data_IF_729595323970
#
_entry.id   IF_729595323970
#
_cell.length_a   1.000
_cell.length_b   1.000
_cell.length_c   1.000
_cell.angle_alpha   90.00
_cell.angle_beta   90.00
_cell.angle_gamma   90.00
#
_symmetry.space_group_name_H-M   'P 1'
#
loop_
_entity.id
_entity.type
_entity.pdbx_description
1 polymer ?
#
# COMPACT_ATOMS: atom_id res chain seq x y z
N UNK A 1 43.51 1.59 -13.45
CA UNK A 1 42.99 2.31 -12.53
C UNK A 1 42.14 1.55 -11.79
N UNK A 2 41.99 0.54 -10.62
CA UNK A 2 40.89 -0.31 -10.45
C UNK A 2 39.74 0.10 -10.44
N UNK A 3 38.43 -0.23 -10.91
CA UNK A 3 37.09 0.13 -10.82
C UNK A 3 36.43 -0.20 -9.50
N UNK A 4 36.45 1.03 -8.87
CA UNK A 4 35.75 0.95 -7.76
C UNK A 4 34.38 -0.02 -7.29
N UNK A 5 34.75 -0.93 -6.43
CA UNK A 5 33.55 -2.49 -6.28
C UNK A 5 32.48 -1.63 -6.11
N UNK A 6 31.19 -2.61 -6.45
CA UNK A 6 29.88 -1.99 -6.49
C UNK A 6 29.30 -1.78 -5.28
N UNK A 7 29.43 -1.95 -4.04
CA UNK A 7 29.59 -1.68 -2.55
C UNK A 7 30.36 -0.80 -2.12
N UNK A 8 31.32 -0.24 -2.98
CA UNK A 8 32.10 1.00 -2.41
C UNK A 8 30.99 2.37 -3.33
N UNK A 9 30.73 2.17 -4.45
CA UNK A 9 30.15 3.22 -5.04
C UNK A 9 28.62 3.51 -4.22
N UNK A 10 28.35 2.60 -4.08
CA UNK A 10 26.93 2.58 -3.42
C UNK A 10 27.18 3.38 -2.09
N UNK A 11 27.99 3.35 -1.12
CA UNK A 11 28.47 3.62 0.23
C UNK A 11 28.79 5.03 -0.02
N UNK A 12 29.88 5.77 -1.06
CA UNK A 12 29.71 6.97 -1.44
C UNK A 12 28.76 7.78 -1.62
N UNK A 13 27.51 6.99 -2.21
CA UNK A 13 26.38 7.52 -2.89
C UNK A 13 25.33 7.12 -1.55
N UNK A 14 25.06 6.92 -0.69
CA UNK A 14 24.31 6.51 0.13
C UNK A 14 23.07 7.36 0.32
N UNK A 15 23.17 8.88 0.06
CA UNK A 15 22.53 9.12 0.55
C UNK A 15 21.45 10.08 -0.51
N UNK A 16 22.55 9.94 -1.72
CA UNK A 16 21.93 10.37 -2.87
C UNK A 16 20.93 9.14 -3.27
N UNK A 17 21.36 8.19 -3.55
CA UNK A 17 20.80 6.72 -3.76
C UNK A 17 19.37 6.91 -2.64
N UNK A 18 18.87 6.89 -1.32
CA UNK A 18 17.98 7.09 -0.56
C UNK A 18 17.30 8.24 -0.96
N UNK A 19 17.94 9.23 -1.13
CA UNK A 19 16.76 10.55 -1.70
C UNK A 19 15.90 10.56 -3.05
N UNK A 20 16.94 9.55 -4.15
CA UNK A 20 16.04 9.58 -5.23
C UNK A 20 15.35 8.41 -4.99
N UNK A 21 15.30 7.59 -4.45
CA UNK A 21 14.61 6.31 -3.77
C UNK A 21 13.64 6.74 -3.33
N UNK A 22 13.70 7.72 -2.63
CA UNK A 22 12.74 8.62 -2.18
C UNK A 22 11.77 8.78 -3.43
N UNK A 23 12.15 9.91 -3.88
CA UNK A 23 11.33 11.01 -4.84
C UNK A 23 10.44 9.63 -5.63
N UNK A 24 11.15 8.67 -6.23
CA UNK A 24 10.55 7.69 -6.85
C UNK A 24 9.53 7.05 -6.54
N UNK A 25 9.60 6.80 -4.84
CA UNK A 25 8.54 5.92 -4.13
C UNK A 25 7.16 6.97 -4.31
N UNK A 26 7.99 8.64 -4.20
CA UNK A 26 6.99 9.33 -3.49
C UNK A 26 5.63 9.44 -4.87
N UNK A 27 6.39 9.50 -6.14
CA UNK A 27 5.20 10.06 -7.71
C UNK A 27 4.42 8.44 -7.82
N UNK A 28 5.47 7.04 -7.36
CA UNK A 28 4.72 5.80 -7.72
C UNK A 28 3.58 5.73 -6.98
N UNK A 29 4.04 6.50 -5.39
CA UNK A 29 2.48 5.88 -4.48
C UNK A 29 1.35 6.53 -4.72
N UNK A 30 1.74 8.06 -5.46
CA UNK A 30 0.43 8.59 -6.47
C UNK A 30 -0.28 7.13 -7.24
N UNK A 31 0.20 6.96 -8.08
CA UNK A 31 -0.36 6.58 -9.08
C UNK A 31 -1.22 5.02 -8.72
N UNK A 32 -0.38 4.39 -7.71
CA UNK A 32 -1.09 3.10 -6.76
C UNK A 32 -2.24 3.57 -6.14
N UNK A 33 -1.91 4.74 -5.29
CA UNK A 33 -3.04 4.59 -4.32
C UNK A 33 -4.60 4.72 -5.77
N UNK A 34 -4.37 6.07 -6.84
CA UNK A 34 -5.49 6.20 -7.61
C UNK A 34 -6.29 4.89 -8.44
N UNK A 35 -5.04 3.87 -8.60
CA UNK A 35 -5.01 2.28 -8.85
C UNK A 35 -6.22 1.58 -7.87
N UNK A 36 -5.50 1.94 -6.26
CA UNK A 36 -6.51 1.08 -5.20
C UNK A 36 -7.53 1.54 -5.03
N UNK A 37 -8.01 2.97 -5.58
CA UNK A 37 -9.26 3.45 -5.02
C UNK A 37 -9.76 2.96 -6.14
N UNK A 38 -9.98 3.11 -7.57
CA UNK A 38 -10.72 1.90 -8.71
C UNK A 38 -11.11 0.35 -8.22
N UNK A 39 -9.49 -0.10 -7.83
CA UNK A 39 -9.88 -1.48 -7.10
C UNK A 39 -10.77 -1.67 -6.27
N UNK A 40 -10.76 -1.36 -5.51
CA UNK A 40 -11.52 -1.03 -4.17
C UNK A 40 -12.72 -0.34 -4.32
N UNK A 41 -13.27 0.57 -5.17
CA UNK A 41 -14.77 0.66 -5.71
C UNK A 41 -15.56 -0.95 -6.85
N UNK A 42 -14.59 -1.35 -7.64
CA UNK A 42 -15.22 -2.62 -8.10
C UNK A 42 -14.83 -3.65 -7.43
N UNK A 43 -14.48 -3.71 -6.28
CA UNK A 43 -14.44 -4.60 -5.29
C UNK A 43 -15.88 -4.16 -4.05
N UNK A 44 -16.20 -3.39 -3.67
CA UNK A 44 -16.95 -3.15 -3.14
C UNK A 44 -18.69 -3.57 -3.44
N UNK A 45 -18.73 -2.77 -5.02
CA UNK A 45 -19.82 -3.37 -5.58
C UNK A 45 -20.05 -4.23 -5.90
N UNK A 46 -19.01 -5.11 -6.54
CA UNK A 46 -18.96 -6.83 -6.63
C UNK A 46 -19.84 -7.43 -5.26
N UNK A 47 -19.25 -6.88 -3.86
CA UNK A 47 -20.22 -7.42 -2.80
C UNK A 47 -20.89 -7.59 -2.90
N UNK A 48 -21.66 -6.81 -3.27
CA UNK A 48 -23.30 -6.94 -3.43
C UNK A 48 -23.81 -8.48 -3.85
N UNK A 49 -23.40 -9.24 -4.58
CA UNK A 49 -23.62 -10.48 -5.13
C UNK A 49 -23.55 -11.34 -4.09
N UNK A 50 -22.72 -11.25 -3.47
CA UNK A 50 -22.80 -11.46 -2.11
C UNK A 50 -23.28 -11.65 -0.87
N UNK A 51 -23.93 -10.42 -0.93
CA UNK A 51 -25.33 -9.87 -0.52
C UNK A 51 -26.71 -10.99 -0.36
N UNK A 52 -26.91 -10.81 -2.00
CA UNK A 52 -27.74 -11.37 -2.28
C UNK A 52 -28.19 -12.94 -1.94
N UNK A 53 -26.97 -13.88 -1.48
CA UNK A 53 -26.91 -14.71 -1.37
C UNK A 53 -26.68 -15.22 0.36
N UNK A 54 -26.34 -14.12 1.20
CA UNK A 54 -26.10 -14.48 2.79
C UNK A 54 -27.26 -13.36 3.12
N UNK A 55 -27.30 -12.54 2.61
CA UNK A 55 -29.03 -11.96 3.25
C UNK A 55 -29.53 -11.16 2.14
N UNK A 56 -30.79 -11.91 1.83
CA UNK A 56 -31.29 -11.33 0.43
C UNK A 56 -32.18 -10.50 0.86
N UNK A 57 -33.06 -10.58 2.20
CA UNK A 57 -34.10 -9.89 2.66
C UNK A 57 -33.22 -8.11 2.77
N UNK A 58 -31.62 -8.10 3.22
CA UNK A 58 -31.03 -6.70 3.22
C UNK A 58 -30.43 -6.45 1.92
N UNK A 59 -30.28 -7.35 1.06
CA UNK A 59 -29.39 -6.94 0.08
C UNK A 59 -29.61 -5.47 -0.64
N UNK A 60 -30.86 -4.92 -1.03
CA UNK A 60 -31.11 -3.64 -1.14
C UNK A 60 -30.84 -2.62 -0.48
N UNK A 61 -30.57 -2.54 0.73
CA UNK A 61 -30.41 -1.71 1.82
C UNK A 61 -28.51 -1.57 2.06
N UNK A 62 -28.14 -2.98 2.01
CA UNK A 62 -26.57 -3.00 1.88
C UNK A 62 -26.13 -2.39 0.58
N UNK A 63 -26.62 -2.79 -0.89
CA UNK A 63 -26.32 -2.34 -1.69
C UNK A 63 -26.33 -0.44 -1.81
N UNK A 64 -27.38 0.28 -0.99
CA UNK A 64 -27.04 1.51 -0.80
C UNK A 64 -25.66 1.97 0.05
N UNK A 65 -25.17 1.17 0.75
CA UNK A 65 -24.33 1.25 1.90
C UNK A 65 -23.30 0.79 0.99
N UNK A 66 -22.89 0.19 0.19
CA UNK A 66 -21.96 -0.20 -0.60
C UNK A 66 -21.80 1.19 -1.88
N UNK A 67 -22.94 1.77 -2.23
CA UNK A 67 -22.73 2.62 -3.27
C UNK A 67 -22.58 4.01 -2.68
N UNK A 68 -23.36 3.93 -1.64
CA UNK A 68 -22.26 5.25 -0.36
C UNK A 68 -20.78 4.99 0.02
N UNK A 69 -20.10 4.10 0.37
CA UNK A 69 -18.87 4.01 -0.03
C UNK A 69 -17.91 3.58 -0.93
N UNK A 70 -18.60 3.31 -2.45
CA UNK A 70 -18.11 3.48 -3.77
C UNK A 70 -18.24 4.77 -3.96
N UNK A 71 -19.03 5.65 -3.71
CA UNK A 71 -19.19 7.13 -3.76
C UNK A 71 -17.49 7.93 -2.93
N UNK A 72 -18.09 7.59 -1.62
CA UNK A 72 -16.55 7.68 -1.03
C UNK A 72 -15.62 7.63 -1.31
N UNK A 73 -15.14 6.46 -1.94
CA UNK A 73 -13.61 6.52 -2.76
C UNK A 73 -14.01 6.67 -3.36
N UNK A 74 -15.02 7.29 -4.52
CA UNK A 74 -14.74 8.50 -6.08
C UNK A 74 -14.08 9.43 -5.66
N UNK A 75 -14.81 10.23 -4.26
CA UNK A 75 -14.54 11.14 -3.65
C UNK A 75 -13.10 11.37 -3.53
N UNK A 76 -11.96 10.31 -3.21
CA UNK A 76 -11.11 10.30 -2.35
C UNK A 76 -9.92 10.31 -3.55
N UNK A 77 -10.68 9.30 -4.56
CA UNK A 77 -9.68 9.34 -5.94
C UNK A 77 -9.82 11.06 -6.54
N UNK A 78 -11.42 10.95 -6.57
CA UNK A 78 -10.98 12.95 -7.26
C UNK A 78 -9.76 13.85 -6.49
N UNK A 79 -9.82 13.65 -5.11
CA UNK A 79 -9.26 14.70 -4.28
C UNK A 79 -7.67 14.10 -4.70
N UNK A 80 -7.42 12.52 -4.71
CA UNK A 80 -5.84 12.56 -4.98
C UNK A 80 -5.13 13.15 -6.41
N UNK A 81 -6.46 13.38 -7.66
CA UNK A 81 -5.80 14.17 -8.45
C UNK A 81 -5.42 15.84 -8.31
N UNK A 82 -5.45 16.67 -7.03
CA UNK A 82 -5.37 17.42 -6.86
C UNK A 82 -3.88 18.01 -6.21
N UNK A 83 -3.38 18.91 -6.51
CA UNK A 83 -1.83 19.31 -6.15
C UNK A 83 -1.71 18.71 -4.26
N UNK A 84 -1.77 17.44 -3.81
CA UNK A 84 -1.87 17.48 -2.74
C UNK A 84 -0.30 17.01 -2.24
N UNK A 85 0.41 17.49 -0.94
CA UNK A 85 1.57 17.29 -0.77
C UNK A 85 1.73 15.43 -0.05
N UNK A 86 2.75 15.09 -0.27
CA UNK A 86 3.57 13.60 0.00
C UNK A 86 2.20 13.29 1.43
N UNK A 87 2.43 14.31 2.69
CA UNK A 87 1.72 13.58 3.44
C UNK A 87 -0.23 13.65 3.41
N UNK A 88 -0.65 14.10 2.40
CA UNK A 88 -1.97 14.47 1.92
C UNK A 88 -2.07 13.11 1.10
N UNK A 89 -1.23 12.64 0.20
CA UNK A 89 -1.42 11.51 -0.87
C UNK A 89 -1.37 10.25 0.51
N UNK A 90 -0.48 10.23 1.33
CA UNK A 90 -0.38 9.21 2.43
C UNK A 90 -2.16 8.69 3.29
N UNK A 91 -2.76 10.06 3.56
CA UNK A 91 -3.60 9.72 4.75
C UNK A 91 -4.98 9.47 3.60
N UNK A 92 -4.69 9.85 2.40
CA UNK A 92 -5.87 9.55 1.31
C UNK A 92 -5.62 7.90 0.93
N UNK A 93 -4.45 7.62 0.93
CA UNK A 93 -4.40 6.39 1.11
C UNK A 93 -5.10 5.47 2.35
N UNK A 94 -4.92 5.92 3.35
CA UNK A 94 -5.05 5.18 4.45
C UNK A 94 -6.86 5.56 4.17
N UNK A 95 -7.23 6.54 4.07
CA UNK A 95 -9.15 7.50 4.09
C UNK A 95 -9.66 5.86 3.39
N UNK A 96 -8.69 5.61 1.69
CA UNK A 96 -9.13 4.77 1.13
C UNK A 96 -9.47 3.14 1.14
N UNK A 97 -8.35 2.92 2.17
CA UNK A 97 -8.65 1.80 2.86
C UNK A 97 -9.57 1.60 4.19
N UNK A 98 -9.38 2.72 4.82
CA UNK A 98 -10.39 2.77 5.92
C UNK A 98 -11.98 2.15 5.22
N UNK A 99 -12.26 3.18 4.38
CA UNK A 99 -13.93 3.17 3.77
C UNK A 99 -14.33 1.68 3.77
N UNK A 100 -14.01 0.88 2.84
CA UNK A 100 -14.30 -0.50 2.92
C UNK A 100 -14.52 -1.36 3.91
N UNK A 101 -13.30 -1.05 5.18
CA UNK A 101 -13.30 -1.82 6.49
C UNK A 101 -14.28 -1.00 7.56
N UNK A 102 -14.63 0.32 7.02
CA UNK A 102 -15.83 0.84 7.96
C UNK A 102 -17.30 -0.03 7.50
N UNK A 103 -17.43 0.51 6.79
CA UNK A 103 -18.38 -0.45 5.64
C UNK A 103 -18.52 -2.19 5.85
N UNK A 104 -17.86 -2.57 5.87
CA UNK A 104 -17.66 -3.73 6.69
C UNK A 104 -18.46 -4.56 8.07
N UNK A 105 -17.32 -3.44 9.26
CA UNK A 105 -17.50 -3.06 10.46
C UNK A 105 -18.90 -2.58 10.57
N UNK A 106 -19.91 -1.79 9.91
CA UNK A 106 -20.74 -1.41 10.01
C UNK A 106 -21.42 -2.70 9.30
N UNK A 107 -21.46 -3.52 8.67
CA UNK A 107 -22.93 -4.33 8.19
C UNK A 107 -22.61 -5.72 9.03
N UNK A 108 -21.09 -6.22 9.58
CA UNK A 108 -20.84 -6.91 10.94
C UNK A 108 -22.19 -6.49 11.95
N UNK A 109 -22.01 -5.31 12.44
CA UNK A 109 -22.53 -4.69 13.58
C UNK A 109 -23.99 -4.40 13.37
N UNK A 110 -24.75 -4.88 12.21
CA UNK A 110 -25.90 -5.05 11.47
C UNK A 110 -26.90 -6.12 11.40
N UNK A 111 -25.77 -7.48 11.15
CA UNK A 111 -26.23 -8.87 10.96
C UNK A 111 -26.42 -9.39 11.76
N UNK A 112 -25.39 -9.76 12.81
CA UNK A 112 -25.23 -10.76 13.96
C UNK A 112 -24.34 -10.53 14.79
N UNK A 113 -23.91 -9.02 14.57
CA UNK A 113 -22.17 -9.19 15.29
C UNK A 113 -21.24 -9.45 15.02
N UNK A 114 -20.44 -9.96 16.14
CA UNK A 114 -19.23 -10.57 15.56
C UNK A 114 -19.49 -12.36 15.10
N UNK A 115 -20.58 -12.71 15.20
CA UNK A 115 -20.92 -14.24 14.48
C UNK A 115 -20.54 -13.99 13.30
N UNK A 116 -21.21 -12.66 12.73
CA UNK A 116 -21.62 -12.26 10.98
C UNK A 116 -20.54 -12.78 10.64
N UNK A 117 -20.45 -13.09 9.40
CA UNK A 117 -19.39 -13.99 8.45
C UNK A 117 -18.74 -12.63 7.09
N UNK A 118 -19.61 -11.57 7.95
CA UNK A 118 -19.07 -10.30 7.30
C UNK A 118 -17.18 -10.05 7.60
N UNK A 119 -17.05 -10.20 9.04
CA UNK A 119 -15.77 -10.33 9.72
C UNK A 119 -14.56 -10.64 8.30
N UNK A 120 -14.87 -12.03 7.74
CA UNK A 120 -14.14 -12.14 6.70
C UNK A 120 -13.63 -10.95 5.73
N UNK A 121 -14.52 -10.52 5.10
CA UNK A 121 -14.16 -9.49 4.67
C UNK A 121 -13.29 -8.56 5.18
N UNK A 122 -13.11 -8.28 6.41
CA UNK A 122 -11.98 -7.59 6.48
C UNK A 122 -10.59 -8.24 6.76
N UNK A 123 -10.41 -9.62 6.53
CA UNK A 123 -8.73 -10.09 5.98
C UNK A 123 -8.49 -9.81 4.16
N UNK A 124 -9.80 -9.57 3.72
CA UNK A 124 -9.20 -9.62 2.20
C UNK A 124 -9.29 -8.06 2.28
N UNK A 125 -9.70 -7.09 3.23
CA UNK A 125 -9.33 -5.55 2.77
C UNK A 125 -8.29 -5.40 3.43
N UNK A 126 -7.37 -5.85 4.16
CA UNK A 126 -6.04 -5.89 5.00
C UNK A 126 -5.47 -6.77 3.62
N UNK A 127 -5.80 -7.48 3.07
CA UNK A 127 -4.68 -7.90 1.90
C UNK A 127 -4.90 -7.56 0.77
N UNK A 128 -5.86 -6.89 0.75
CA UNK A 128 -6.30 -5.54 -0.54
C UNK A 128 -5.16 -4.53 -0.38
N UNK A 129 -5.17 -3.87 1.12
CA UNK A 129 -4.71 -2.63 1.43
C UNK A 129 -3.29 -2.82 1.19
N UNK A 130 -2.81 -4.18 1.62
CA UNK A 130 -1.48 -4.83 1.67
C UNK A 130 -0.65 -4.68 0.04
N UNK A 131 -1.35 -4.82 -0.74
CA UNK A 131 -1.33 -5.49 -1.80
C UNK A 131 -1.33 -4.08 -2.86
N UNK A 132 -2.49 -3.44 -2.53
CA UNK A 132 -2.62 -2.52 -3.56
C UNK A 132 -2.12 -1.44 -3.26
N UNK A 133 -1.61 -0.89 -2.05
CA UNK A 133 -1.11 0.40 -1.45
C UNK A 133 -0.05 0.18 -1.58
N UNK A 134 0.94 0.87 -1.82
CA UNK A 134 2.25 0.69 -1.55
C UNK A 134 2.93 0.99 -0.80
N UNK A 135 2.62 0.86 0.88
CA UNK A 135 2.49 1.13 1.88
C UNK A 135 4.26 0.41 2.21
N UNK A 136 4.56 1.32 3.67
CA UNK A 136 5.16 0.69 4.36
C UNK A 136 4.83 0.01 5.77
N UNK A 137 5.94 -0.83 6.04
CA UNK A 137 5.49 -2.04 7.23
C UNK A 137 4.54 -1.13 8.54
N UNK A 138 4.64 0.63 8.90
CA UNK A 138 4.55 0.88 10.02
C UNK A 138 2.60 1.33 9.06
N UNK A 139 2.53 1.14 7.52
CA UNK A 139 0.95 1.96 7.01
C UNK A 139 0.53 0.63 7.42
N UNK A 140 0.89 -0.35 7.31
CA UNK A 140 -0.21 -1.49 7.24
C UNK A 140 -0.35 -1.82 8.80
N UNK A 141 0.25 -2.31 9.71
CA UNK A 141 0.05 -2.04 11.06
C UNK A 141 -0.57 -1.54 11.85
N UNK A 142 -0.98 0.05 11.16
CA UNK A 142 -2.37 0.98 11.78
C UNK A 142 -3.51 0.60 11.26
N UNK A 143 -3.46 0.43 10.04
CA UNK A 143 -4.48 -0.09 9.54
C UNK A 143 -5.07 -1.57 10.28
N UNK A 144 -4.01 -2.95 10.13
CA UNK A 144 -4.45 -3.57 10.57
C UNK A 144 -4.85 -3.91 12.20
N UNK A 145 -4.25 -2.53 13.08
CA UNK A 145 -4.72 -2.50 13.98
C UNK A 145 -5.84 -1.39 14.24
N UNK A 146 -6.13 -0.75 13.34
CA UNK A 146 -7.67 -0.33 12.83
C UNK A 146 -8.81 -1.44 12.34
N UNK A 147 -8.57 -2.29 12.05
CA UNK A 147 -9.43 -3.58 11.37
C UNK A 147 -9.69 -4.58 12.92
N UNK A 148 -8.37 -4.56 13.48
CA UNK A 148 -9.04 -5.33 14.81
C UNK A 148 -9.19 -4.66 16.16
N UNK A 149 -9.60 -3.52 16.30
CA UNK A 149 -9.79 -2.99 17.21
C UNK A 149 -11.66 -2.31 16.96
N UNK A 150 -11.50 -2.01 15.83
CA UNK A 150 -13.15 -2.31 15.43
C UNK A 150 -13.38 -3.59 15.51
N UNK A 151 -13.56 -4.51 14.71
CA UNK A 151 -14.04 -6.04 15.05
C UNK A 151 -14.25 -5.85 16.67
N UNK A 152 -13.10 -6.00 17.85
CA UNK A 152 -13.26 -6.09 18.95
C UNK A 152 -14.08 -5.43 19.46
N UNK A 153 -14.37 -4.11 19.05
CA UNK A 153 -15.21 -3.42 19.63
C UNK A 153 -16.97 -3.58 19.31
N UNK A 154 -16.73 -4.27 18.08
CA UNK A 154 -17.88 -5.21 17.98
C UNK A 154 -18.61 -5.70 18.51
N UNK A 155 -17.62 -6.60 18.67
CA UNK A 155 -17.62 -7.92 19.07
C UNK A 155 -17.81 -7.90 20.51
N UNK A 156 -17.17 -6.90 21.35
CA UNK A 156 -17.87 -6.66 22.74
C UNK A 156 -19.07 -5.74 23.13
N UNK A 157 -19.68 -4.48 21.55
CA UNK A 157 -20.43 -4.25 22.23
C UNK A 157 -22.08 -5.68 21.95
N UNK A 158 -21.63 -6.50 20.93
CA UNK A 158 -22.85 -7.07 20.95
C UNK A 158 -22.63 -8.52 21.63
N UNK A 159 -21.96 -8.60 22.54
CA UNK A 159 -21.84 -9.24 23.31
C UNK A 159 -21.61 -10.82 22.45
N UNK A 160 -20.88 -10.73 21.91
CA UNK A 160 -20.51 -12.09 20.87
C UNK A 160 -19.77 -12.87 22.21
N UNK A 161 -20.09 -14.68 21.97
CA UNK A 161 -19.95 -15.40 22.48
C UNK A 161 -17.84 -15.61 21.96
N UNK A 162 -17.04 -15.59 23.61
CA UNK A 162 -16.01 -15.86 23.49
C UNK A 162 -15.67 -16.26 22.55
N UNK A 163 -16.09 -17.99 22.21
CA UNK A 163 -15.41 -18.59 21.01
C UNK A 163 -15.20 -18.31 19.81
N UNK A 164 -16.54 -17.36 19.73
CA UNK A 164 -16.21 -16.93 17.91
C UNK A 164 -15.58 -16.16 17.88
N UNK A 165 -15.66 -14.74 19.11
CA UNK A 165 -15.11 -14.03 19.42
C UNK A 165 -13.22 -13.79 19.10
N UNK A 166 -12.77 -14.83 19.72
CA UNK A 166 -11.64 -15.86 20.32
C UNK A 166 -10.96 -16.09 18.43
N UNK A 167 -12.05 -17.38 17.94
CA UNK A 167 -11.24 -17.99 16.29
C UNK A 167 -11.70 -16.34 15.89
N UNK A 168 -12.14 -15.48 15.15
CA UNK A 168 -12.54 -14.92 14.53
C UNK A 168 -11.40 -13.49 14.56
N UNK A 169 -11.00 -13.15 15.97
CA UNK A 169 -9.25 -12.15 15.99
C UNK A 169 -8.33 -13.47 15.86
N UNK A 170 -8.10 -14.19 16.08
CA UNK A 170 -6.88 -15.39 15.92
C UNK A 170 -6.74 -15.11 14.10
N UNK A 171 -8.07 -15.37 13.43
CA UNK A 171 -8.09 -15.55 11.72
C UNK A 171 -7.67 -13.61 11.49
N UNK A 172 -8.04 -12.86 11.97
CA UNK A 172 -7.66 -11.37 11.28
C UNK A 172 -6.04 -11.13 12.14
N UNK A 173 -5.99 -11.47 13.33
CA UNK A 173 -4.32 -11.57 13.92
C UNK A 173 -3.64 -12.24 12.88
N UNK A 174 -3.69 -13.54 12.70
CA UNK A 174 -2.83 -14.23 11.31
C UNK A 174 -2.49 -13.28 10.13
N UNK A 175 -3.99 -12.95 9.62
CA UNK A 175 -3.59 -12.15 8.15
C UNK A 175 -3.62 -10.91 8.49
N UNK A 176 -3.27 -10.21 9.77
CA UNK A 176 -2.30 -9.07 9.81
C UNK A 176 -1.09 -9.17 9.91
N UNK A 177 -0.65 -10.09 10.69
CA UNK A 177 0.93 -10.84 10.69
C UNK A 177 1.71 -11.20 8.97
N UNK A 178 0.53 -11.96 8.70
CA UNK A 178 1.43 -11.82 7.11
C UNK A 178 1.00 -10.60 6.07
N UNK A 179 0.22 -9.62 6.46
CA UNK A 179 0.02 -8.47 5.75
C UNK A 179 1.32 -7.65 6.26
N UNK A 180 1.71 -7.66 7.64
CA UNK A 180 3.01 -6.98 7.76
C UNK A 180 4.37 -7.62 7.41
N UNK A 181 4.51 -8.66 7.45
CA UNK A 181 5.63 -9.74 6.93
C UNK A 181 5.74 -9.24 5.62
N UNK A 182 4.50 -9.36 4.39
CA UNK A 182 3.95 -9.33 3.03
C UNK A 182 4.94 -7.86 2.74
N UNK A 183 4.48 -6.54 3.84
CA UNK A 183 4.91 -5.32 3.29
C UNK A 183 6.15 -5.45 3.99
N UNK A 184 6.68 -6.10 5.00
CA UNK A 184 8.51 -5.96 4.87
C UNK A 184 8.99 -6.64 4.29
N UNK A 185 9.19 -7.86 3.01
CA UNK A 185 9.82 -8.23 2.28
C UNK A 185 9.54 -7.56 0.84
N UNK A 186 8.34 -6.78 0.97
CA UNK A 186 7.66 -5.87 -0.45
C UNK A 186 8.97 -4.87 -0.10
N UNK A 187 8.82 -3.91 0.55
CA UNK A 187 9.20 -3.43 0.79
C UNK A 187 11.22 -3.53 0.73
N UNK A 188 11.70 -4.13 1.22
CA UNK A 188 12.91 -4.87 0.78
C UNK A 188 13.15 -4.94 -0.26
N UNK A 189 12.60 -5.65 -1.25
CA UNK A 189 12.54 -5.91 -2.01
C UNK A 189 12.23 -4.80 -3.18
N UNK A 190 11.51 -4.23 -3.20
CA UNK A 190 11.58 -2.74 -4.22
C UNK A 190 13.22 -1.83 -3.72
N UNK A 191 13.47 -1.63 -2.06
CA UNK A 191 14.61 -0.96 -2.89
C UNK A 191 15.88 -1.34 -3.01
N UNK A 192 15.99 -3.39 -2.87
CA UNK A 192 17.18 -4.24 -3.34
C UNK A 192 16.98 -3.78 -5.62
N UNK A 193 15.52 -3.97 -5.76
CA UNK A 193 15.93 -3.80 -7.41
C UNK A 193 15.89 -2.04 -7.68
N UNK A 194 15.41 -1.24 -7.24
CA UNK A 194 15.69 -0.08 -7.22
C UNK A 194 17.60 0.55 -6.96
N UNK A 195 18.26 -0.49 -6.34
CA UNK A 195 19.60 -0.20 -6.22
C UNK A 195 20.21 -0.52 -7.64
N UNK A 196 19.76 -1.88 -7.55
CA UNK A 196 20.40 -2.68 -8.95
C UNK A 196 20.08 -1.61 -10.05
N UNK A 197 19.14 -1.38 -10.26
CA UNK A 197 18.97 -0.09 -11.59
C UNK A 197 19.46 0.98 -11.30
N UNK A 198 19.81 1.52 -10.32
CA UNK A 198 20.62 2.84 -10.02
C UNK A 198 21.97 3.04 -10.51
N UNK A 199 22.55 1.45 -9.91
CA UNK A 199 24.12 1.43 -9.82
C UNK A 199 24.07 0.85 -11.63
N UNK A 200 23.38 0.39 -12.42
CA UNK A 200 23.55 0.03 -14.00
C UNK A 200 23.36 1.41 -14.76
N UNK A 201 22.36 2.43 -13.73
CA UNK A 201 22.64 3.55 -14.54
C UNK A 201 23.66 4.34 -14.41
N UNK A 202 24.20 4.31 -13.16
CA UNK A 202 25.37 4.90 -12.72
C UNK A 202 26.99 4.48 -13.37
N UNK A 203 26.75 3.67 -14.05
CA UNK A 203 27.56 3.09 -15.06
C UNK A 203 28.25 2.97 -16.25
N UNK A 204 26.56 3.20 -16.69
CA UNK A 204 26.36 3.59 -18.02
C UNK A 204 26.62 4.83 -18.36
N UNK A 205 26.54 5.63 -17.12
CA UNK A 205 27.03 7.24 -17.44
C UNK A 205 28.58 7.66 -17.11
N UNK A 206 29.20 6.60 -16.84
CA UNK A 206 30.55 6.90 -16.22
C UNK A 206 30.93 6.46 -17.98
N UNK A 207 30.72 5.35 -18.83
CA UNK A 207 31.21 4.66 -19.55
C UNK A 207 31.14 5.81 -20.82
N UNK A 208 30.00 6.49 -20.79
CA UNK A 208 29.33 7.30 -22.07
C UNK A 208 30.66 8.90 -21.52
N UNK A 209 30.81 8.71 -20.83
CA UNK A 209 31.97 10.59 -20.62
C UNK A 209 32.93 10.45 -21.49
N UNK A 210 33.38 11.36 -22.57
CA UNK A 210 34.22 11.56 -23.33
C UNK A 210 35.77 11.10 -22.65
N UNK A 211 36.73 10.10 -23.07
CA UNK A 211 37.98 10.36 -22.02
C UNK A 211 38.49 11.49 -22.70
N UNK A 212 38.59 12.48 -21.36
CA UNK A 212 39.55 14.07 -21.38
C UNK A 212 41.02 13.15 -21.60
N UNK A 213 41.68 12.76 -22.66
CA UNK A 213 43.05 12.37 -22.57
C UNK A 213 44.01 13.59 -21.95
N UNK A 214 45.29 13.52 -21.67
CA UNK A 214 45.80 14.39 -21.93
C UNK A 214 45.75 15.54 -23.44
N UNK A 215 45.28 16.48 -23.46
CA UNK A 215 45.81 16.92 -24.89
C UNK A 215 47.14 16.94 -25.54
N UNK A 216 47.75 16.48 -25.93
CA UNK A 216 49.20 16.32 -26.81
C UNK A 216 49.28 17.39 -26.68
N UNK A 217 51.07 17.79 -26.08
CA UNK A 217 51.70 18.61 -25.77
C UNK A 217 51.98 19.32 -27.16
N UNK A 218 52.40 20.54 -27.88
CA UNK A 218 52.71 20.96 -28.94
C UNK A 218 53.54 20.17 -29.31
N UNK A 219 54.12 19.93 -29.92
CA UNK A 219 55.79 19.85 -30.40
C UNK A 219 56.40 20.89 -30.89
N UNK A 220 57.66 20.50 -30.55
CA UNK A 220 58.77 21.62 -30.46
C UNK A 220 58.90 22.26 -32.10
N UNK A 221 58.06 23.74 -32.29
CA UNK A 221 58.47 24.04 -33.20
C UNK A 221 59.73 23.55 -33.90
N UNK A 222 60.32 23.35 -35.03
CA UNK A 222 61.47 23.67 -35.46
C UNK A 222 61.83 24.63 -36.39
N UNK A 223 63.37 25.32 -35.52
CA UNK A 223 64.05 26.49 -36.06
C UNK A 223 64.46 26.17 -37.42
#
# INVERSE_FOLDING_TARGET
>A
MDNPSPARVLEQNWQVLLGDYNEEEQRTRVAWTRRAAVIFMVFVLAGAAMDLIAYPAKAAEFLRWRAVCAGVLAILLGVSFLPVGPFGIRGIGHAIAASPAVLVLYMVLLTAGGVSPYYAGLNIIMLGSCLLLRWRVVDGFVHASFCLSGYWTIAFATNTPVETTATSLAFLTTTAVVCCLGLYFYERLRFRVYRVRWLAGKTAAEQAAPETGPQPAPGPEGS
#
